data_IF_960884623651
#
_entry.id   IF_960884623651
#
_cell.length_a   1.000
_cell.length_b   1.000
_cell.length_c   1.000
_cell.angle_alpha   90.00
_cell.angle_beta   90.00
_cell.angle_gamma   90.00
#
_symmetry.space_group_name_H-M   'P 1'
#
loop_
_entity.id
_entity.type
_entity.pdbx_description
1 polymer ?
#
# COMPACT_ATOMS: atom_id res chain seq x y z
N UNK A 1 -6.20 2.67 8.57
CA UNK A 1 -4.78 1.67 7.69
C UNK A 1 -3.82 2.84 7.38
N UNK A 2 -2.52 2.09 7.27
CA UNK A 2 -1.22 3.45 7.36
C UNK A 2 -1.51 4.11 5.82
N UNK A 3 -2.00 3.22 4.81
CA UNK A 3 -2.34 3.39 3.58
C UNK A 3 -3.79 3.36 3.22
N UNK A 4 -4.52 4.67 3.26
CA UNK A 4 -5.81 4.76 3.15
C UNK A 4 -6.16 4.66 1.55
N UNK A 5 -5.04 5.13 0.80
CA UNK A 5 -5.02 4.39 -0.74
C UNK A 5 -3.96 3.41 -0.63
N UNK A 6 -4.25 2.16 -0.88
CA UNK A 6 -3.34 1.35 -1.18
C UNK A 6 -2.27 0.99 -2.34
N UNK A 7 -0.97 1.69 -2.23
CA UNK A 7 -0.24 1.51 -3.07
C UNK A 7 0.30 0.51 -3.98
N UNK A 8 -0.33 -0.97 -3.66
CA UNK A 8 0.16 -1.78 -4.64
C UNK A 8 -0.36 -1.59 -6.20
N UNK A 9 0.67 -1.61 -7.00
CA UNK A 9 0.25 -1.84 -8.58
C UNK A 9 0.92 -2.91 -9.46
N UNK A 10 0.42 -2.94 -10.61
CA UNK A 10 1.36 -3.41 -11.99
C UNK A 10 2.18 -2.10 -12.39
N UNK A 11 3.95 -2.87 -12.56
CA UNK A 11 4.64 -1.65 -13.29
C UNK A 11 5.28 -2.67 -13.77
N UNK A 12 5.25 -1.39 -14.94
CA UNK A 12 5.22 -2.46 -16.63
C UNK A 12 6.10 -1.14 -17.08
N UNK A 13 6.93 -1.68 -18.26
CA UNK A 13 8.02 -1.19 -19.17
C UNK A 13 7.12 -0.05 -19.94
N UNK A 14 7.30 0.83 -20.13
CA UNK A 14 6.43 1.60 -21.37
C UNK A 14 6.73 1.18 -22.73
N UNK A 15 7.79 0.68 -22.92
CA UNK A 15 7.81 -0.19 -24.38
C UNK A 15 7.18 -1.30 -24.63
N UNK A 16 6.37 -2.17 -23.30
CA UNK A 16 5.36 -3.24 -23.03
C UNK A 16 4.06 -2.76 -21.61
N UNK A 17 3.39 -1.85 -22.28
CA UNK A 17 2.92 -1.58 -21.22
C UNK A 17 1.57 -2.17 -20.81
N UNK A 18 1.46 -2.10 -19.29
CA UNK A 18 -0.12 -2.17 -18.45
C UNK A 18 -0.90 -1.27 -18.21
N UNK A 19 -1.56 -0.78 -18.83
CA UNK A 19 -2.58 0.54 -18.64
C UNK A 19 -3.60 -0.48 -18.30
N UNK A 20 -4.27 -1.19 -18.47
CA UNK A 20 -5.88 -1.51 -17.90
C UNK A 20 -5.86 -2.85 -18.19
N UNK A 21 -6.81 -3.12 -17.20
CA UNK A 21 -6.73 -5.00 -17.25
C UNK A 21 -6.72 -5.90 -18.08
N UNK A 22 -7.31 -5.39 -19.17
CA UNK A 22 -7.49 -5.80 -20.53
C UNK A 22 -5.60 -6.25 -21.14
N UNK A 23 -5.04 -5.33 -20.69
CA UNK A 23 -3.45 -5.52 -21.07
C UNK A 23 -2.90 -6.64 -20.06
N UNK A 24 -3.66 -7.38 -19.39
CA UNK A 24 -2.69 -8.59 -18.28
C UNK A 24 -2.78 -9.66 -19.79
N UNK A 25 -4.00 -9.43 -20.53
CA UNK A 25 -3.61 -11.00 -20.89
C UNK A 25 -2.80 -11.45 -21.89
N UNK A 26 -1.66 -12.77 -21.49
CA UNK A 26 -0.81 -13.15 -21.67
C UNK A 26 0.44 -12.82 -21.61
N UNK A 27 0.52 -11.67 -20.27
CA UNK A 27 1.29 -11.35 -19.89
C UNK A 27 1.99 -12.41 -18.68
N UNK A 28 3.72 -12.24 -18.83
CA UNK A 28 4.27 -13.00 -17.41
C UNK A 28 4.53 -11.63 -16.34
N UNK A 29 3.68 -11.85 -15.04
CA UNK A 29 3.38 -11.36 -14.14
C UNK A 29 4.60 -11.88 -13.18
N UNK A 30 5.47 -11.23 -12.50
CA UNK A 30 6.23 -11.52 -11.73
C UNK A 30 6.03 -11.19 -10.41
N UNK A 31 5.78 -12.24 -9.53
CA UNK A 31 5.35 -12.28 -8.28
C UNK A 31 6.14 -12.66 -6.73
N UNK A 32 5.95 -12.69 -5.83
CA UNK A 32 5.82 -13.74 -4.76
C UNK A 32 4.71 -14.40 -4.53
N UNK A 33 4.94 -15.00 -3.51
CA UNK A 33 3.81 -15.79 -2.86
C UNK A 33 2.29 -15.32 -2.49
N UNK A 34 2.60 -14.13 -2.25
CA UNK A 34 1.62 -13.00 -1.40
C UNK A 34 0.83 -12.52 -2.99
N UNK A 35 2.08 -11.61 -3.66
CA UNK A 35 1.84 -11.28 -4.86
C UNK A 35 0.94 -11.81 -5.83
N UNK A 36 1.22 -13.23 -5.68
CA UNK A 36 0.18 -14.33 -6.75
C UNK A 36 -0.93 -13.86 -6.18
N UNK A 37 -1.68 -13.89 -4.92
CA UNK A 37 -2.95 -13.84 -4.53
C UNK A 37 -3.63 -12.85 -4.83
N UNK A 38 -2.50 -11.31 -4.29
CA UNK A 38 -3.08 -10.41 -5.16
C UNK A 38 -3.48 -10.02 -6.59
N UNK A 39 -2.58 -10.82 -7.33
CA UNK A 39 -3.11 -10.23 -9.04
C UNK A 39 -4.56 -11.48 -9.04
N UNK A 40 -4.65 -12.95 -8.17
CA UNK A 40 -5.79 -13.11 -8.81
C UNK A 40 -7.03 -12.66 -8.34
N UNK A 41 -7.08 -11.72 -6.94
CA UNK A 41 -7.89 -10.94 -6.52
C UNK A 41 -8.34 -10.45 -7.64
N UNK A 42 -7.51 -9.06 -8.19
CA UNK A 42 -7.90 -8.03 -9.59
C UNK A 42 -8.50 -9.02 -10.37
N UNK A 43 -7.89 -10.51 -10.98
CA UNK A 43 -8.30 -11.21 -11.89
C UNK A 43 -9.81 -11.35 -11.64
N UNK A 44 -9.95 -12.43 -10.56
CA UNK A 44 -11.59 -12.62 -10.04
C UNK A 44 -12.08 -11.18 -9.95
N UNK A 45 -11.69 -10.35 -9.41
CA UNK A 45 -12.89 -8.73 -9.37
C UNK A 45 -13.02 -8.40 -10.91
N UNK A 46 -12.71 -9.23 -12.08
CA UNK A 46 -12.74 -8.79 -13.02
C UNK A 46 -13.47 -9.64 -14.04
N UNK A 47 -13.69 -10.85 -13.19
CA UNK A 47 -14.64 -11.90 -14.17
C UNK A 47 -12.85 -12.73 -15.19
N UNK A 48 -12.30 -12.56 -15.23
CA UNK A 48 -10.95 -13.04 -15.80
C UNK A 48 -10.75 -14.28 -15.11
N UNK A 49 -10.31 -15.06 -15.77
CA UNK A 49 -9.40 -16.51 -15.72
C UNK A 49 -8.23 -16.34 -14.96
N UNK A 50 -7.64 -17.61 -13.81
CA UNK A 50 -6.30 -17.35 -13.57
C UNK A 50 -5.26 -17.53 -14.55
N UNK A 51 -5.75 -17.96 -15.82
CA UNK A 51 -4.65 -18.21 -16.85
C UNK A 51 -4.41 -16.72 -17.57
N UNK A 52 -5.27 -16.17 -17.40
CA UNK A 52 -5.20 -14.79 -17.74
C UNK A 52 -3.61 -14.28 -18.19
N UNK A 53 -3.07 -14.78 -16.88
CA UNK A 53 -1.96 -14.22 -17.19
C UNK A 53 -0.50 -15.66 -16.72
N UNK A 54 0.44 -15.50 -17.09
CA UNK A 54 2.15 -16.40 -16.72
C UNK A 54 2.31 -15.85 -15.53
N UNK A 55 2.40 -16.58 -14.09
CA UNK A 55 3.21 -15.96 -12.91
C UNK A 55 4.20 -16.57 -12.73
N UNK A 56 5.09 -15.48 -12.74
CA UNK A 56 6.92 -15.80 -12.80
C UNK A 56 7.25 -15.63 -11.08
N UNK A 57 7.66 -16.42 -10.45
CA UNK A 57 8.43 -16.74 -9.43
C UNK A 57 9.73 -15.53 -9.35
N UNK A 58 10.06 -14.34 -9.01
CA UNK A 58 10.92 -13.22 -9.14
C UNK A 58 11.85 -13.12 -7.53
N UNK A 59 13.36 -12.52 -7.12
CA UNK A 59 13.38 -12.04 -6.21
C UNK A 59 13.05 -10.53 -6.18
N UNK A 60 13.53 -9.78 -4.76
CA UNK A 60 12.92 -8.62 -5.04
C UNK A 60 13.84 -7.72 -5.57
N UNK A 61 13.17 -6.96 -6.16
CA UNK A 61 13.91 -6.04 -7.28
C UNK A 61 13.33 -5.76 -8.64
N UNK A 62 13.61 -4.84 -9.32
CA UNK A 62 13.49 -4.42 -10.81
C UNK A 62 13.53 -5.34 -11.62
N UNK A 63 15.15 -5.93 -11.41
CA UNK A 63 15.86 -6.99 -12.55
C UNK A 63 15.03 -7.55 -13.54
N UNK A 64 13.91 -8.44 -13.02
CA UNK A 64 13.53 -9.44 -14.16
C UNK A 64 12.76 -8.51 -14.98
N UNK A 65 12.40 -7.72 -14.61
CA UNK A 65 11.28 -6.40 -15.50
C UNK A 65 12.36 -5.81 -16.56
N UNK A 66 13.55 -5.39 -15.88
CA UNK A 66 14.47 -4.62 -17.02
C UNK A 66 15.18 -5.66 -17.82
N UNK A 67 15.31 -6.97 -17.59
CA UNK A 67 16.00 -7.72 -18.44
C UNK A 67 14.72 -8.52 -19.30
N UNK A 68 13.60 -8.23 -18.79
CA UNK A 68 12.64 -9.19 -19.98
C UNK A 68 12.15 -10.28 -19.63
N UNK A 69 12.54 -10.94 -18.13
CA UNK A 69 12.33 -11.68 -18.02
C UNK A 69 10.83 -12.01 -17.78
N UNK A 70 10.29 -11.00 -17.03
CA UNK A 70 8.42 -10.44 -17.13
C UNK A 70 8.21 -9.39 -17.54
N UNK A 71 7.35 -9.70 -18.03
CA UNK A 71 6.35 -8.25 -18.46
C UNK A 71 5.78 -7.15 -17.44
N UNK A 72 5.44 -7.73 -16.53
CA UNK A 72 5.47 -6.11 -15.31
C UNK A 72 5.51 -7.33 -14.17
N UNK A 73 5.69 -6.14 -13.00
CA UNK A 73 5.86 -6.94 -11.66
C UNK A 73 4.76 -6.32 -10.71
N UNK A 74 4.45 -7.01 -9.61
CA UNK A 74 3.91 -5.98 -8.76
C UNK A 74 4.76 -5.66 -7.60
N UNK A 75 4.46 -4.55 -7.05
CA UNK A 75 4.92 -3.58 -6.07
C UNK A 75 4.11 -2.47 -5.69
N UNK A 76 4.91 -1.60 -4.02
CA UNK A 76 4.42 -0.56 -3.97
C UNK A 76 4.85 0.78 -5.11
N UNK A 77 3.88 1.10 -5.58
CA UNK A 77 3.99 2.97 -6.43
C UNK A 77 4.66 3.78 -5.75
N UNK A 78 4.90 3.62 -4.65
CA UNK A 78 6.16 4.41 -4.01
C UNK A 78 7.48 4.11 -4.03
N UNK A 79 8.12 3.13 -4.39
CA UNK A 79 9.39 2.76 -4.87
C UNK A 79 9.42 2.33 -6.40
N UNK A 80 9.01 1.15 -6.52
CA UNK A 80 9.57 0.28 -7.83
C UNK A 80 9.62 1.24 -9.25
N UNK A 81 8.09 2.24 -9.16
CA UNK A 81 8.24 3.02 -10.58
C UNK A 81 9.79 4.05 -10.68
N UNK A 82 10.24 4.74 -9.12
CA UNK A 82 11.49 5.05 -8.87
C UNK A 82 12.74 4.17 -9.27
N UNK A 83 12.52 3.03 -8.99
CA UNK A 83 13.42 2.10 -9.15
C UNK A 83 13.90 1.91 -10.38
N UNK A 84 12.55 1.62 -11.34
CA UNK A 84 12.74 1.18 -12.87
C UNK A 84 13.34 2.85 -13.88
N UNK A 85 13.00 3.40 -13.14
CA UNK A 85 13.51 4.78 -14.07
C UNK A 85 15.15 4.74 -13.57
N UNK A 86 15.60 4.66 -11.82
CA UNK A 86 16.81 4.91 -11.79
C UNK A 86 17.68 3.94 -12.55
N UNK A 87 16.94 2.66 -12.68
CA UNK A 87 18.07 1.52 -13.80
C UNK A 87 17.98 2.36 -15.15
N UNK A 88 17.09 3.11 -16.04
CA UNK A 88 17.42 3.87 -16.81
C UNK A 88 16.07 3.54 -17.66
N UNK A 89 14.43 2.75 -17.23
CA UNK A 89 13.79 2.15 -17.58
C UNK A 89 12.51 3.31 -17.78
N UNK A 90 12.02 3.21 -19.02
CA UNK A 90 10.53 4.37 -18.96
C UNK A 90 9.45 3.58 -18.06
N UNK A 91 9.11 4.38 -17.10
CA UNK A 91 7.71 3.17 -16.57
C UNK A 91 5.98 3.52 -16.65
N UNK A 92 5.54 2.78 -16.68
CA UNK A 92 4.47 2.66 -16.80
C UNK A 92 3.77 2.18 -15.58
N UNK A 93 2.49 2.42 -15.15
CA UNK A 93 1.92 2.02 -13.79
C UNK A 93 0.06 2.02 -13.86
N UNK A 94 0.13 0.54 -13.37
CA UNK A 94 -1.77 0.58 -12.93
C UNK A 94 -2.10 0.47 -11.93
N UNK A 95 -2.44 1.04 -10.68
CA UNK A 95 -2.47 0.53 -9.32
C UNK A 95 -4.05 -0.30 -9.29
N UNK A 96 -3.97 -1.01 -8.50
CA UNK A 96 -5.27 -2.37 -7.87
C UNK A 96 -6.75 -1.46 -8.15
N UNK A 97 -6.37 -0.37 -7.56
CA UNK A 97 -7.40 0.52 -7.30
C UNK A 97 -8.08 0.95 -8.71
N UNK A 98 -7.18 1.67 -9.55
CA UNK A 98 -7.49 1.80 -11.40
C UNK A 98 -7.85 0.51 -12.30
N UNK A 99 -7.34 -0.58 -11.24
CA UNK A 99 -7.54 -2.45 -11.65
C UNK A 99 -8.99 -2.77 -11.31
N UNK A 100 -9.68 -2.05 -10.85
CA UNK A 100 -11.22 -2.46 -10.01
C UNK A 100 -11.27 -3.61 -8.59
N UNK A 101 -9.55 -3.27 -7.97
CA UNK A 101 -9.66 -4.03 -7.37
C UNK A 101 -8.88 -2.66 -5.83
N UNK A 102 -10.00 -1.91 -5.58
CA UNK A 102 -9.52 -1.03 -4.27
C UNK A 102 -9.68 -1.52 -2.99
N UNK A 103 -8.44 -2.10 -2.12
CA UNK A 103 -8.17 -1.71 -0.87
C UNK A 103 -7.45 -1.03 -0.65
N UNK A 104 -7.51 -1.07 0.97
CA UNK A 104 -6.45 0.21 1.87
C UNK A 104 -5.39 -0.94 2.19
N UNK A 105 -4.08 -0.50 2.38
CA UNK A 105 -2.78 -1.24 2.93
C UNK A 105 -2.48 -0.88 4.21
N UNK A 106 -1.52 -1.54 4.61
CA UNK A 106 -1.09 -2.14 6.25
C UNK A 106 -2.30 -1.51 7.08
N UNK A 107 -3.25 -2.19 7.43
CA UNK A 107 -3.91 -2.22 8.54
C UNK A 107 -3.45 -3.24 9.32
N UNK A 108 -4.20 -2.31 10.66
CA UNK A 108 -3.74 -2.75 11.96
C UNK A 108 -4.57 -4.27 12.09
N UNK A 109 -4.43 -5.35 12.25
CA UNK A 109 -5.15 -6.52 12.25
C UNK A 109 -4.73 -6.66 14.10
N UNK A 110 -6.00 -7.36 14.60
CA UNK A 110 -6.22 -7.75 15.82
C UNK A 110 -6.54 -8.87 16.11
N UNK A 111 -6.84 -10.15 16.87
CA UNK A 111 -8.10 -10.30 17.03
C UNK A 111 -9.06 -10.05 18.41
N UNK A 112 -10.07 -10.60 17.89
CA UNK A 112 -11.56 -10.19 18.91
C UNK A 112 -10.92 -10.35 20.49
N UNK A 113 -10.33 -11.47 21.09
CA UNK A 113 -10.14 -11.50 21.96
C UNK A 113 -8.88 -10.24 22.67
N UNK A 114 -7.85 -10.27 21.68
CA UNK A 114 -6.80 -9.33 22.15
C UNK A 114 -7.29 -7.73 22.32
N UNK A 115 -8.50 -7.88 21.46
CA UNK A 115 -9.09 -6.01 21.58
C UNK A 115 -9.83 -6.35 22.54
N UNK A 116 -10.63 -7.18 23.26
CA UNK A 116 -11.17 -7.31 24.52
C UNK A 116 -10.71 -7.41 25.48
N UNK A 117 -9.51 -8.36 25.70
CA UNK A 117 -8.80 -8.44 26.81
C UNK A 117 -7.30 -7.23 27.22
N UNK A 118 -7.26 -6.81 25.93
CA UNK A 118 -6.11 -5.49 26.09
C UNK A 118 -6.18 -4.46 25.53
N UNK A 119 -7.41 -3.68 25.79
CA UNK A 119 -7.96 -3.21 24.70
C UNK A 119 -6.77 -1.57 25.01
N UNK A 120 -6.52 -1.47 26.18
CA UNK A 120 -5.54 0.04 26.46
C UNK A 120 -4.34 -0.58 25.99
N UNK A 121 -3.71 -1.14 26.03
CA UNK A 121 -2.28 -1.91 25.63
C UNK A 121 -2.47 -1.09 23.61
N UNK A 122 -3.13 -2.28 23.34
CA UNK A 122 -3.35 -1.82 21.67
C UNK A 122 -3.83 -0.24 21.52
N UNK A 123 -4.44 0.77 22.18
CA UNK A 123 -4.29 2.04 22.47
C UNK A 123 -3.35 2.98 22.19
N UNK A 124 -2.20 2.58 23.09
CA UNK A 124 -1.38 2.33 23.57
C UNK A 124 -0.20 2.37 22.16
N UNK A 125 -0.39 1.35 21.52
CA UNK A 125 0.42 1.13 20.56
C UNK A 125 -0.02 1.74 19.64
N UNK A 126 -1.34 1.83 19.48
CA UNK A 126 -1.92 2.61 17.86
C UNK A 126 -1.58 4.16 18.36
N UNK A 127 -1.68 5.13 19.51
CA UNK A 127 -1.23 6.26 19.61
C UNK A 127 0.54 6.05 19.38
N UNK A 128 1.37 4.98 19.93
CA UNK A 128 2.31 5.11 19.39
C UNK A 128 2.77 5.17 17.81
N UNK A 129 2.09 4.31 17.18
CA UNK A 129 2.74 4.67 15.65
C UNK A 129 1.94 6.20 15.29
N UNK A 130 0.58 6.39 15.46
CA UNK A 130 0.35 7.45 14.97
C UNK A 130 1.23 8.98 15.52
N UNK A 131 2.13 8.92 16.27
CA UNK A 131 3.12 9.60 17.16
C UNK A 131 4.09 9.60 16.23
N UNK A 132 4.54 8.15 15.48
CA UNK A 132 5.73 8.24 15.20
C UNK A 132 5.50 8.35 13.53
N UNK A 133 4.58 8.09 13.08
CA UNK A 133 4.49 8.88 11.35
C UNK A 133 3.86 10.51 11.65
N UNK A 134 3.38 11.02 12.69
CA UNK A 134 3.46 12.29 12.38
C UNK A 134 4.87 12.99 12.79
N UNK A 135 5.47 13.06 13.19
CA UNK A 135 6.91 13.45 13.74
C UNK A 135 7.71 12.67 11.95
N UNK A 136 7.75 11.64 11.76
CA UNK A 136 8.21 11.87 10.92
C UNK A 136 8.27 12.09 9.55
N UNK A 137 6.45 12.30 9.44
CA UNK A 137 6.16 13.19 8.13
C UNK A 137 6.66 14.50 8.56
N UNK A 138 6.44 15.05 9.34
CA UNK A 138 7.01 16.39 10.29
C UNK A 138 7.71 17.11 9.91
N UNK A 139 8.78 15.86 9.50
CA UNK A 139 10.35 16.38 9.83
C UNK A 139 10.74 16.14 8.27
N UNK A 140 10.26 15.18 7.44
CA UNK A 140 10.33 15.20 6.24
C UNK A 140 11.11 14.02 5.39
N UNK A 141 11.40 13.89 4.25
CA UNK A 141 11.80 12.92 3.39
C UNK A 141 13.02 12.33 3.59
N UNK A 142 14.24 12.92 4.19
CA UNK A 142 15.58 12.71 4.84
C UNK A 142 15.32 12.05 6.24
N UNK A 143 14.67 12.23 6.63
CA UNK A 143 14.46 11.93 8.35
C UNK A 143 13.41 10.46 7.92
N UNK A 144 12.49 10.29 7.06
CA UNK A 144 12.22 9.25 6.76
C UNK A 144 12.73 8.05 6.35
N UNK A 145 13.38 8.33 5.55
CA UNK A 145 15.01 7.55 4.56
C UNK A 145 15.74 7.38 6.23
N UNK A 146 16.33 7.99 6.99
CA UNK A 146 17.51 7.82 7.85
C UNK A 146 16.84 6.46 8.81
N UNK A 147 15.29 7.31 9.44
CA UNK A 147 15.21 5.96 10.00
C UNK A 147 14.86 4.93 9.79
N UNK A 148 14.39 4.47 8.60
CA UNK A 148 14.44 2.76 7.36
C UNK A 148 16.04 2.67 7.75
N UNK A 149 16.48 3.19 6.61
CA UNK A 149 18.17 3.37 6.77
C UNK A 149 18.50 2.27 8.18
N UNK A 150 18.04 3.40 9.10
CA UNK A 150 18.97 2.56 10.79
C UNK A 150 18.23 1.54 11.16
N UNK A 151 17.10 1.42 10.82
CA UNK A 151 15.95 -0.04 11.46
C UNK A 151 16.02 -1.06 10.22
N UNK A 152 16.81 -1.31 9.94
CA UNK A 152 17.04 -2.59 8.94
C UNK A 152 17.29 -2.46 6.87
N UNK A 153 17.09 -0.98 6.95
CA UNK A 153 17.30 -0.54 5.58
C UNK A 153 18.77 -1.10 5.09
N UNK A 154 19.90 -0.85 5.50
CA UNK A 154 21.28 -0.68 5.62
C UNK A 154 21.53 -2.26 5.25
N UNK A 155 21.16 -2.89 6.39
CA UNK A 155 21.27 -4.35 6.73
C UNK A 155 20.56 -5.04 5.55
N UNK A 156 19.78 -4.87 4.81
CA UNK A 156 19.03 -5.33 3.85
C UNK A 156 19.62 -4.78 2.74
N UNK A 157 20.24 -3.89 2.28
CA UNK A 157 21.50 -3.01 1.35
C UNK A 157 20.74 -2.39 0.17
N UNK A 158 19.66 -1.69 1.19
CA UNK A 158 18.71 -0.41 0.30
C UNK A 158 19.47 0.68 0.18
N UNK A 159 19.05 0.99 -0.97
CA UNK A 159 19.68 2.37 -1.13
C UNK A 159 18.60 3.62 -0.76
N UNK A 160 20.11 4.66 0.17
CA UNK A 160 19.35 5.66 0.45
C UNK A 160 18.74 6.70 0.14
N UNK A 161 19.28 7.05 -1.09
CA UNK A 161 18.33 7.48 -2.01
C UNK A 161 17.43 7.51 -2.99
N UNK A 162 17.20 6.05 -2.91
CA UNK A 162 15.43 5.36 -3.33
C UNK A 162 14.83 5.74 -2.05
N UNK A 163 15.23 5.35 -0.80
CA UNK A 163 14.48 5.91 0.26
C UNK A 163 13.95 7.32 0.14
N UNK A 164 14.63 8.36 0.48
CA UNK A 164 14.30 9.65 0.47
C UNK A 164 12.80 9.93 -1.08
N UNK A 165 13.24 9.49 -1.56
CA UNK A 165 12.34 9.77 -3.44
C UNK A 165 11.46 9.05 -2.81
N UNK A 166 10.87 7.83 -2.61
CA UNK A 166 10.15 6.92 -1.68
C UNK A 166 9.28 7.73 -0.76
N UNK A 167 10.07 8.47 0.19
CA UNK A 167 10.12 9.13 1.35
C UNK A 167 8.74 10.36 0.97
N UNK A 168 8.92 10.89 -0.67
CA UNK A 168 8.67 11.72 -1.43
C UNK A 168 6.77 11.68 -1.64
N UNK A 169 7.24 10.83 -2.14
CA UNK A 169 5.80 9.88 -2.77
C UNK A 169 4.65 9.52 -1.93
N UNK A 170 5.13 8.57 -0.59
CA UNK A 170 4.45 8.01 0.75
C UNK A 170 3.27 8.92 1.10
N UNK A 171 3.65 10.02 1.67
CA UNK A 171 2.74 10.61 2.06
C UNK A 171 1.28 11.04 1.48
N UNK A 172 1.57 10.79 -0.10
CA UNK A 172 0.00 10.64 -0.94
C UNK A 172 -0.41 9.89 -1.00
N UNK A 173 -0.43 8.52 -0.82
CA UNK A 173 -1.15 7.24 -0.06
C UNK A 173 -1.89 7.64 1.47
N UNK A 174 -1.54 8.18 2.40
CA UNK A 174 -1.63 8.16 3.63
C UNK A 174 -2.62 9.60 4.10
N UNK A 175 -2.49 10.97 3.67
CA UNK A 175 -2.53 11.94 3.48
C UNK A 175 -4.00 11.89 2.36
N UNK A 176 -5.10 11.97 2.96
CA UNK A 176 -6.23 12.38 1.99
C UNK A 176 -7.23 13.83 2.66
N UNK A 177 -8.17 13.98 2.27
CA UNK A 177 -8.97 15.13 3.08
C UNK A 177 -9.22 14.40 4.67
N UNK A 178 -10.06 13.27 4.00
CA UNK A 178 -10.42 12.66 5.41
C UNK A 178 -9.12 12.20 6.53
N UNK A 179 -7.89 11.80 5.99
CA UNK A 179 -7.19 11.11 7.18
C UNK A 179 -6.26 12.81 7.39
N UNK A 180 -6.20 13.62 6.58
CA UNK A 180 -6.02 15.45 7.10
C UNK A 180 -6.99 15.43 8.10
N UNK A 181 -8.29 15.45 8.17
CA UNK A 181 -9.47 16.05 8.79
C UNK A 181 -9.13 15.30 10.01
N UNK A 182 -9.04 13.80 10.24
CA UNK A 182 -10.12 13.04 11.50
C UNK A 182 -8.67 12.37 11.53
N UNK A 183 -7.65 12.64 11.33
CA UNK A 183 -6.26 12.14 11.52
C UNK A 183 -5.56 10.73 10.48
N UNK A 184 -4.48 10.34 10.61
CA UNK A 184 -3.93 9.38 9.59
C UNK A 184 -4.30 8.05 10.74
N UNK A 185 -4.47 6.71 9.61
CA UNK A 185 -5.16 5.46 9.86
C UNK A 185 -6.46 5.77 10.10
N UNK A 186 -7.69 7.10 10.01
CA UNK A 186 -8.89 6.68 9.79
C UNK A 186 -9.50 5.83 8.62
N UNK A 187 -10.11 4.97 8.64
CA UNK A 187 -10.85 4.26 7.67
C UNK A 187 -12.44 5.09 7.80
N UNK A 188 -12.69 5.48 6.68
CA UNK A 188 -14.37 5.93 6.73
C UNK A 188 -15.10 4.76 6.33
N UNK A 189 -16.84 5.31 6.15
CA UNK A 189 -17.54 3.62 6.24
C UNK A 189 -17.59 3.54 4.39
N UNK A 190 -17.35 4.95 3.33
CA UNK A 190 -16.84 4.49 2.16
C UNK A 190 -16.06 3.47 1.92
N UNK A 191 -14.81 3.49 2.46
CA UNK A 191 -13.60 3.15 2.51
C UNK A 191 -13.52 1.31 2.99
N UNK A 192 -14.35 1.15 4.12
CA UNK A 192 -14.81 0.07 4.65
C UNK A 192 -15.59 -0.51 3.47
N UNK A 193 -16.62 -0.24 3.34
CA UNK A 193 -17.76 -0.27 1.99
C UNK A 193 -17.36 -0.40 0.79
N UNK A 194 -15.74 0.14 0.20
CA UNK A 194 -15.40 -0.52 -1.25
C UNK A 194 -14.27 -1.91 -0.55
N UNK A 195 -13.45 -1.19 0.50
CA UNK A 195 -12.62 -2.91 0.84
C UNK A 195 -13.31 -4.02 0.81
N UNK A 196 -14.69 -4.15 1.18
CA UNK A 196 -15.70 -5.03 1.32
C UNK A 196 -16.14 -5.74 0.11
N UNK A 197 -16.63 -4.70 -0.92
CA UNK A 197 -17.65 -4.79 -1.98
C UNK A 197 -16.09 -5.55 -3.16
N UNK A 198 -14.39 -4.85 -2.78
CA UNK A 198 -13.69 -5.37 -3.86
C UNK A 198 -13.39 -6.80 -3.30
N UNK A 199 -13.25 -7.37 -1.97
CA UNK A 199 -13.15 -8.12 -1.51
C UNK A 199 -14.27 -9.40 -2.06
N UNK A 200 -15.14 -8.73 -2.00
CA UNK A 200 -16.54 -9.67 -2.71
C UNK A 200 -16.51 -10.09 -3.88
N UNK A 201 -16.03 -9.18 -4.75
CA UNK A 201 -15.64 -9.02 -6.33
C UNK A 201 -14.77 -10.13 -6.32
N UNK A 202 -13.43 -10.40 -5.54
CA UNK A 202 -12.07 -11.39 -5.66
C UNK A 202 -13.44 -12.42 -4.66
N UNK A 203 -14.55 -12.62 -4.34
CA UNK A 203 -14.99 -14.03 -3.74
C UNK A 203 -14.55 -14.22 -3.03
N UNK A 204 -13.98 -13.68 -1.76
CA UNK A 204 -14.05 -13.61 -0.04
C UNK A 204 -14.72 -12.97 0.27
N UNK A 205 -15.67 -13.61 1.62
CA UNK A 205 -16.44 -12.84 2.24
C UNK A 205 -15.84 -11.92 3.32
N UNK A 206 -16.35 -10.70 3.18
CA UNK A 206 -15.91 -9.79 4.29
C UNK A 206 -17.25 -9.23 4.44
N UNK A 207 -17.38 -8.68 5.68
CA UNK A 207 -18.19 -7.96 6.52
C UNK A 207 -17.71 -6.44 6.87
N UNK A 208 -18.38 -5.47 7.10
CA UNK A 208 -17.96 -3.99 7.57
C UNK A 208 -17.64 -4.10 9.26
N UNK A 209 -18.46 -5.23 10.06
CA UNK A 209 -18.42 -5.62 11.63
C UNK A 209 -17.03 -6.21 11.87
N UNK A 210 -16.12 -6.48 10.58
CA UNK A 210 -14.82 -6.98 10.65
C UNK A 210 -13.60 -5.69 11.20
N UNK A 211 -14.30 -4.32 10.64
CA UNK A 211 -13.34 -3.31 10.75
C UNK A 211 -13.94 -2.82 11.77
N UNK A 212 -13.47 -2.71 13.00
CA UNK A 212 -13.03 -1.87 14.27
C UNK A 212 -12.83 -0.31 14.14
N UNK A 213 -13.73 0.37 13.80
CA UNK A 213 -12.98 2.03 14.15
C UNK A 213 -13.32 2.80 15.31
N UNK A 214 -13.65 1.75 16.57
CA UNK A 214 -13.86 2.68 17.87
C UNK A 214 -13.01 2.54 18.41
N UNK A 215 -12.05 2.02 18.40
CA UNK A 215 -10.75 2.34 19.26
C UNK A 215 -9.88 3.50 18.73
N UNK A 216 -9.74 3.58 17.33
CA UNK A 216 -9.18 4.66 16.88
C UNK A 216 -10.06 6.21 17.11
N UNK A 217 -10.95 6.11 17.12
CA UNK A 217 -11.88 7.21 17.91
C UNK A 217 -11.98 7.65 18.94
N UNK A 218 -11.45 6.55 19.91
CA UNK A 218 -11.55 6.63 21.04
C UNK A 218 -10.02 7.57 21.63
N UNK A 219 -8.84 7.03 21.08
CA UNK A 219 -7.52 7.65 20.56
C UNK A 219 -7.40 8.55 20.15
N UNK A 220 -8.15 8.99 19.34
CA UNK A 220 -8.17 11.04 18.73
C UNK A 220 -9.04 11.62 19.75
N UNK A 221 -9.85 11.20 20.32
CA UNK A 221 -11.06 11.88 21.77
C UNK A 221 -10.03 12.37 22.50
N UNK A 222 -9.50 11.18 22.99
CA UNK A 222 -8.29 11.40 24.26
C UNK A 222 -7.28 12.16 24.30
N UNK A 223 -6.45 12.35 22.73
CA UNK A 223 -5.50 13.09 22.42
C UNK A 223 -5.81 13.48 20.76
N UNK A 224 -6.65 14.58 21.27
CA UNK A 224 -6.64 15.35 19.88
C UNK A 224 -5.63 16.10 18.78
N UNK A 225 -4.58 16.30 19.68
CA UNK A 225 -3.16 17.01 19.71
C UNK A 225 -2.51 15.73 18.19
N UNK A 226 -3.32 14.85 18.46
CA UNK A 226 -2.17 13.89 17.30
C UNK A 226 -2.64 14.10 16.15
N UNK A 227 -3.68 15.36 15.76
CA UNK A 227 -4.09 15.91 14.24
C UNK A 227 -3.60 17.02 14.08
N UNK A 228 -1.96 17.40 13.39
CA UNK A 228 -1.07 18.35 13.69
C UNK A 228 -1.08 19.30 12.38
N UNK A 229 -2.38 19.12 11.75
CA UNK A 229 -3.04 19.67 10.33
C UNK A 229 -1.90 19.67 9.35
N UNK A 230 -1.73 18.46 8.76
CA UNK A 230 -1.29 18.30 7.49
C UNK A 230 -2.17 18.85 6.12
N UNK A 231 -1.54 18.77 5.13
CA UNK A 231 -2.16 19.54 4.01
C UNK A 231 -2.01 18.59 3.45
N UNK A 232 -3.00 17.63 2.19
CA UNK A 232 -3.12 17.13 1.30
C UNK A 232 -2.08 17.19 -0.02
N UNK A 233 -0.87 16.53 0.14
CA UNK A 233 -0.10 16.51 -0.78
C UNK A 233 -0.49 17.13 -2.32
N UNK A 234 0.37 17.85 -2.81
CA UNK A 234 -0.42 18.03 -4.31
C UNK A 234 -0.10 16.78 -4.97
N UNK A 235 -1.30 15.99 -5.94
CA UNK A 235 -0.96 14.92 -7.02
C UNK A 235 -0.17 15.21 -7.67
#
# INVERSE_FOLDING_TARGET
>A
AQFVKNPVGFVSLAKNPIRTVADLKGKRIGVDAGGKLAVEAVLKANDLPADTVEFVSVPNGVDPLMNGEVDALIGFLTNYPIAVKNAGGDVVTMSFADANYAQFGDAVVVSDKELSENRDEIKAIMKASIEGWNSALSKGTDAIADIAMKHGGADNGLDRQLQVDSAAVLPSFMLTPDTVKNGIFTLTPELIDQAVSSLAAAGITADPSMFDTSLLQEVYAENPDLIPGFTVPAS
#
